data_IF_186246095979
#
_entry.id   IF_186246095979
#
_cell.length_a   1.000
_cell.length_b   1.000
_cell.length_c   1.000
_cell.angle_alpha   90.00
_cell.angle_beta   90.00
_cell.angle_gamma   90.00
#
_symmetry.space_group_name_H-M   'P 1'
#
loop_
_entity.id
_entity.type
_entity.pdbx_description
1 polymer ?
#
# COMPACT_ATOMS: atom_id res chain seq x y z
N UNK A 1 -6.94 -25.31 -11.79
CA UNK A 1 -5.34 -26.50 -11.39
C UNK A 1 -4.37 -25.87 -12.36
N UNK A 2 -4.48 -25.18 -13.21
CA UNK A 2 -3.22 -24.10 -13.96
C UNK A 2 -3.55 -22.69 -13.62
N UNK A 3 -4.30 -21.75 -13.92
CA UNK A 3 -4.66 -20.47 -13.60
C UNK A 3 -4.40 -20.08 -12.10
N UNK A 4 -5.28 -21.01 -11.66
CA UNK A 4 -4.74 -21.02 -10.35
C UNK A 4 -3.23 -20.31 -9.45
N UNK A 5 -2.71 -21.33 -10.42
CA UNK A 5 -1.00 -21.74 -9.92
C UNK A 5 -0.52 -20.32 -10.48
N UNK A 6 -0.95 -19.87 -11.76
CA UNK A 6 -0.36 -18.52 -12.27
C UNK A 6 -0.69 -17.25 -11.02
N UNK A 7 -2.10 -17.33 -10.60
CA UNK A 7 -2.87 -16.45 -9.54
C UNK A 7 -1.70 -16.78 -8.47
N UNK A 8 -1.47 -17.40 -7.88
CA UNK A 8 -1.13 -18.02 -6.32
C UNK A 8 0.52 -17.18 -6.93
N UNK A 9 1.29 -17.75 -7.80
CA UNK A 9 2.63 -17.36 -8.69
C UNK A 9 2.69 -15.27 -8.43
N UNK A 10 1.68 -14.84 -9.20
CA UNK A 10 1.83 -13.28 -9.17
C UNK A 10 1.70 -12.88 -7.71
N UNK A 11 0.44 -13.28 -6.80
CA UNK A 11 -0.03 -12.96 -5.95
C UNK A 11 1.20 -12.92 -4.53
N UNK A 12 1.93 -13.98 -4.71
CA UNK A 12 3.14 -14.17 -3.52
C UNK A 12 4.42 -12.39 -3.60
N UNK A 13 4.74 -12.62 -4.58
CA UNK A 13 5.85 -11.41 -4.65
C UNK A 13 4.71 -10.19 -4.44
N UNK A 14 3.39 -10.00 -4.56
CA UNK A 14 2.73 -8.66 -3.72
C UNK A 14 2.78 -8.95 -2.25
N UNK A 15 2.52 -9.80 -1.88
CA UNK A 15 2.54 -9.74 -0.57
C UNK A 15 3.76 -10.43 0.21
N UNK A 16 4.43 -10.18 -0.62
CA UNK A 16 6.23 -10.43 -0.24
C UNK A 16 6.59 -8.95 0.03
N UNK A 17 6.10 -8.19 -1.33
CA UNK A 17 6.41 -6.68 -1.18
C UNK A 17 5.69 -5.75 -0.14
N UNK A 18 4.49 -5.73 0.39
CA UNK A 18 3.99 -5.53 1.23
C UNK A 18 4.67 -5.92 2.90
N UNK A 19 5.09 -7.17 2.75
CA UNK A 19 5.54 -7.82 4.06
C UNK A 19 6.62 -6.81 4.16
N UNK A 20 7.93 -6.48 3.20
CA UNK A 20 8.82 -5.36 3.52
C UNK A 20 8.42 -4.35 3.65
N UNK A 21 7.29 -3.89 3.06
CA UNK A 21 6.92 -2.33 3.62
C UNK A 21 6.73 -2.06 4.98
N UNK A 22 5.88 -3.17 5.67
CA UNK A 22 5.72 -3.39 7.18
C UNK A 22 6.79 -3.39 7.84
N UNK A 23 7.95 -3.82 7.03
CA UNK A 23 9.10 -4.71 8.05
C UNK A 23 10.04 -2.92 8.05
N UNK A 24 10.06 -2.37 6.63
CA UNK A 24 10.67 -0.76 6.91
C UNK A 24 9.89 -0.06 8.23
N UNK A 25 8.19 0.35 8.11
CA UNK A 25 7.61 1.17 9.24
C UNK A 25 8.23 0.38 10.12
N UNK A 26 8.03 -0.81 10.73
CA UNK A 26 8.96 -1.52 12.03
C UNK A 26 10.00 -1.14 12.24
N UNK A 27 11.02 -0.83 11.55
CA UNK A 27 12.57 -0.07 11.41
C UNK A 27 12.61 1.52 11.63
N UNK A 28 11.60 2.10 11.15
CA UNK A 28 11.50 3.54 10.91
C UNK A 28 11.95 4.56 12.35
N UNK A 29 13.17 4.97 12.16
CA UNK A 29 13.94 6.29 12.98
C UNK A 29 12.91 7.54 12.96
N UNK A 30 12.25 8.03 11.54
CA UNK A 30 12.07 9.29 11.08
C UNK A 30 10.12 8.90 10.44
N UNK A 31 9.62 10.27 10.13
CA UNK A 31 8.17 10.11 9.59
C UNK A 31 8.46 9.72 7.93
N UNK A 32 9.33 9.91 7.20
CA UNK A 32 9.78 10.01 6.33
C UNK A 32 9.30 8.65 5.91
N UNK A 33 10.39 7.66 6.68
CA UNK A 33 10.60 6.21 6.43
C UNK A 33 8.90 5.28 6.94
N UNK A 34 8.73 6.22 7.69
CA UNK A 34 7.16 5.43 8.17
C UNK A 34 6.00 5.38 7.14
N UNK A 35 5.96 6.71 6.23
CA UNK A 35 5.19 6.99 4.67
C UNK A 35 5.99 6.82 4.03
N UNK A 36 7.24 6.34 3.61
CA UNK A 36 7.50 4.84 2.56
C UNK A 36 7.44 3.84 3.08
N UNK A 37 7.26 3.22 4.53
CA UNK A 37 7.14 1.69 4.64
C UNK A 37 5.59 1.69 4.31
N UNK A 38 4.80 2.52 4.65
CA UNK A 38 3.42 2.72 4.35
C UNK A 38 2.71 2.92 3.15
N UNK A 39 3.48 3.60 1.93
CA UNK A 39 3.30 3.66 0.67
C UNK A 39 3.60 2.28 0.15
N UNK A 40 4.75 2.01 0.44
CA UNK A 40 5.34 0.99 -0.21
C UNK A 40 4.41 -0.56 0.30
N UNK A 41 3.84 -0.56 1.63
CA UNK A 41 2.80 -1.76 1.88
C UNK A 41 1.40 -1.29 0.88
N UNK A 42 1.41 -0.29 0.73
CA UNK A 42 -0.12 -0.13 0.11
C UNK A 42 -0.44 -0.08 -0.95
N UNK A 43 0.49 0.31 -1.91
CA UNK A 43 0.83 0.16 -3.34
C UNK A 43 0.53 -1.55 -3.38
N UNK A 44 1.16 -2.34 -3.03
CA UNK A 44 1.04 -4.03 -3.58
C UNK A 44 -0.43 -4.58 -2.69
N UNK A 45 -1.12 -3.84 -1.83
CA UNK A 45 -2.28 -4.17 -1.25
C UNK A 45 -3.42 -3.88 -2.16
N UNK A 46 -3.40 -2.49 -2.52
CA UNK A 46 -4.06 -1.70 -3.50
C UNK A 46 -4.44 -2.88 -4.95
N UNK A 47 -2.63 -2.91 -5.44
CA UNK A 47 -2.70 -4.58 -6.65
C UNK A 47 -3.52 -5.27 -6.11
N UNK A 48 -3.20 -6.26 -4.83
CA UNK A 48 -3.85 -7.40 -4.00
C UNK A 48 -5.41 -7.05 -4.07
N UNK A 49 -5.70 -6.21 -4.16
CA UNK A 49 -7.42 -5.26 -3.75
C UNK A 49 -8.23 -6.13 -5.20
N UNK A 50 -7.56 -5.23 -6.64
CA UNK A 50 -7.75 -5.53 -8.01
C UNK A 50 -7.15 -7.06 -8.02
N UNK A 51 -7.23 -7.90 -7.83
CA UNK A 51 -5.97 -8.87 -8.44
C UNK A 51 -6.76 -9.53 -9.14
N UNK A 52 -7.92 -9.92 -9.14
CA UNK A 52 -9.03 -10.37 -9.97
C UNK A 52 -9.32 -9.49 -11.39
N UNK A 53 -8.59 -9.68 -12.10
CA UNK A 53 -8.64 -8.46 -13.14
C UNK A 53 -9.93 -8.44 -14.20
N UNK A 54 -10.54 -9.70 -14.37
CA UNK A 54 -11.96 -9.55 -15.19
C UNK A 54 -13.12 -9.69 -13.87
N UNK A 55 -13.08 -9.41 -12.63
CA UNK A 55 -13.83 -9.33 -11.97
C UNK A 55 -13.74 -7.95 -11.25
N UNK A 56 -15.30 -7.52 -12.02
CA UNK A 56 -15.81 -5.94 -12.15
C UNK A 56 -15.69 -5.83 -10.29
N UNK A 57 -15.94 -6.45 -9.11
CA UNK A 57 -15.93 -6.36 -8.00
C UNK A 57 -15.08 -6.12 -7.43
N UNK A 58 -14.33 -6.48 -7.88
CA UNK A 58 -12.44 -6.67 -7.21
C UNK A 58 -11.69 -5.33 -7.87
N UNK A 59 -12.27 -5.15 -9.30
CA UNK A 59 -11.28 -3.98 -9.40
C UNK A 59 -12.45 -2.81 -9.13
N UNK A 60 -13.51 -2.45 -9.04
CA UNK A 60 -14.02 -1.50 -7.95
C UNK A 60 -13.30 -1.64 -6.34
N UNK A 61 -13.46 -2.65 -6.05
CA UNK A 61 -12.77 -2.70 -4.28
C UNK A 61 -11.13 -2.50 -4.05
N UNK A 62 -10.58 -2.54 -5.47
CA UNK A 62 -9.09 -1.94 -5.57
C UNK A 62 -8.90 -0.48 -5.80
N UNK A 63 -9.80 -0.07 -6.48
CA UNK A 63 -10.34 1.27 -6.97
C UNK A 63 -10.22 2.34 -5.63
N UNK A 64 -11.57 1.65 -5.14
CA UNK A 64 -12.20 2.12 -3.85
C UNK A 64 -10.77 2.36 -2.65
N UNK A 65 -10.00 1.39 -2.51
CA UNK A 65 -8.86 1.59 -1.58
C UNK A 65 -7.69 2.40 -2.05
N UNK A 66 -7.65 2.17 -3.32
CA UNK A 66 -6.62 3.04 -3.66
C UNK A 66 -7.14 4.90 -3.34
N UNK A 67 -8.12 4.80 -3.83
CA UNK A 67 -8.31 6.57 -3.66
C UNK A 67 -8.50 6.70 -1.54
N UNK A 68 -9.17 6.05 -1.30
CA UNK A 68 -9.06 5.90 0.37
C UNK A 68 -8.01 6.37 0.55
N UNK A 69 -7.08 5.09 0.73
CA UNK A 69 -6.05 5.50 0.87
C UNK A 69 -4.69 6.57 0.50
N UNK A 70 -5.02 7.02 -1.24
CA UNK A 70 -4.56 8.21 -1.52
C UNK A 70 -4.59 9.86 -0.92
N UNK A 71 -5.98 9.40 -0.65
CA UNK A 71 -6.56 10.06 0.54
C UNK A 71 -5.81 10.79 1.37
N UNK A 72 -5.67 9.69 2.36
CA UNK A 72 -5.63 9.39 3.88
C UNK A 72 -3.82 9.62 3.85
N UNK A 73 -3.21 9.26 2.75
CA UNK A 73 -1.78 9.79 2.67
C UNK A 73 -1.88 11.05 2.61
N UNK A 74 -2.45 12.18 1.93
CA UNK A 74 -2.64 13.45 1.95
C UNK A 74 -2.50 13.77 3.00
N UNK A 75 -3.58 13.35 3.92
CA UNK A 75 -3.83 13.82 5.53
C UNK A 75 -2.39 13.20 6.04
N UNK A 76 -1.82 12.57 5.85
CA UNK A 76 -0.53 11.99 6.88
C UNK A 76 0.11 12.97 6.32
N UNK A 77 0.99 13.33 4.91
CA UNK A 77 1.69 13.94 4.64
C UNK A 77 1.54 15.47 4.85
N UNK A 78 0.01 16.27 4.70
CA UNK A 78 -0.05 17.72 5.53
C UNK A 78 0.48 17.68 7.26
N UNK A 79 -0.27 16.57 7.78
CA UNK A 79 0.22 16.15 9.46
C UNK A 79 1.54 16.59 9.76
N UNK A 80 2.51 15.83 8.81
CA UNK A 80 3.83 15.59 8.86
C UNK A 80 4.54 17.12 8.38
N UNK A 81 3.88 17.58 7.27
CA UNK A 81 4.39 18.80 6.88
C UNK A 81 4.32 19.71 8.19
N UNK A 82 3.14 19.84 8.89
CA UNK A 82 2.85 20.93 10.45
C UNK A 82 3.90 20.32 11.26
N UNK A 83 4.06 19.27 11.40
CA UNK A 83 4.82 18.72 12.69
C UNK A 83 6.51 19.32 12.47
N UNK A 84 6.24 18.96 11.27
CA UNK A 84 8.23 19.51 10.34
C UNK A 84 8.08 20.95 11.06
N UNK A 85 7.08 21.95 10.41
CA UNK A 85 7.01 23.17 10.36
C UNK A 85 6.81 23.96 11.93
N UNK A 86 6.23 22.65 12.68
CA UNK A 86 6.43 23.61 14.03
C UNK A 86 7.46 22.96 15.05
N UNK A 87 8.23 22.46 14.08
CA UNK A 87 9.26 22.03 15.11
C UNK A 87 10.30 23.03 14.34
N UNK A 88 10.76 23.59 13.38
CA UNK A 88 11.86 23.94 12.76
C UNK A 88 11.84 23.62 11.72
#
# INVERSE_FOLDING_TARGET
>A
SEQEHIEFIEFTPLLLFSTVGMMLMGSAENLIMIFLGLETMSIALYVMAAFRKFNRQSLEAGLKYFLLGAFATGFLLYGMALIYGAAG
#
